data_IF_601453097634
#
_entry.id   IF_601453097634
#
_cell.length_a   1.000
_cell.length_b   1.000
_cell.length_c   1.000
_cell.angle_alpha   90.00
_cell.angle_beta   90.00
_cell.angle_gamma   90.00
#
_symmetry.space_group_name_H-M   'P 1'
#
loop_
_entity.id
_entity.type
_entity.pdbx_description
1 polymer ?
#
# COMPACT_ATOMS: atom_id res chain seq x y z
N UNK A 1 -63.26 19.20 43.28
CA UNK A 1 -62.53 17.86 43.59
C UNK A 1 -62.01 17.54 41.84
N UNK A 2 -60.80 18.03 41.36
CA UNK A 2 -59.62 18.49 41.60
C UNK A 2 -58.77 17.52 42.28
N UNK A 3 -58.04 16.88 41.53
CA UNK A 3 -56.61 16.61 41.83
C UNK A 3 -55.41 16.06 40.80
N UNK A 4 -54.33 17.07 40.68
CA UNK A 4 -53.37 16.78 39.75
C UNK A 4 -52.81 15.88 40.28
N UNK A 5 -51.65 14.76 39.58
CA UNK A 5 -50.59 14.78 39.39
C UNK A 5 -49.59 14.17 37.99
N UNK A 6 -48.20 14.46 37.56
CA UNK A 6 -47.30 14.62 36.76
C UNK A 6 -46.48 12.75 37.07
N UNK A 7 -45.87 12.59 36.10
CA UNK A 7 -44.34 11.79 36.05
C UNK A 7 -44.69 11.13 34.25
N UNK A 8 -43.76 12.20 33.81
CA UNK A 8 -42.26 12.19 33.68
C UNK A 8 -41.93 10.83 32.65
N UNK A 9 -41.08 10.96 31.64
CA UNK A 9 -39.63 10.73 31.14
C UNK A 9 -39.59 9.20 31.22
N UNK A 10 -39.19 8.64 30.04
CA UNK A 10 -38.21 8.61 28.77
C UNK A 10 -37.80 8.36 27.83
N UNK A 11 -37.76 9.21 26.92
CA UNK A 11 -37.41 8.44 25.75
C UNK A 11 -36.05 7.96 25.96
N UNK A 12 -35.93 6.50 25.56
CA UNK A 12 -34.30 6.67 24.68
C UNK A 12 -34.46 5.34 23.98
N UNK A 13 -33.87 5.73 23.01
CA UNK A 13 -32.80 4.15 22.57
C UNK A 13 -33.04 3.09 21.12
N UNK A 14 -33.90 3.55 19.87
CA UNK A 14 -33.42 2.55 18.68
C UNK A 14 -31.94 2.24 18.77
N UNK A 15 -31.64 0.50 19.54
CA UNK A 15 -30.94 0.37 19.13
C UNK A 15 -30.18 -0.23 17.87
N UNK A 16 -29.77 0.61 17.54
CA UNK A 16 -28.42 0.59 16.37
C UNK A 16 -27.48 -0.27 16.54
N UNK A 17 -27.91 -1.45 16.04
CA UNK A 17 -26.73 -2.75 16.70
C UNK A 17 -25.79 -2.04 15.84
N UNK A 18 -25.03 -1.64 16.52
CA UNK A 18 -23.26 -1.21 16.19
C UNK A 18 -22.93 -2.86 15.57
N UNK A 19 -22.11 -2.95 14.13
CA UNK A 19 -21.54 -3.95 13.75
C UNK A 19 -20.39 -4.44 14.67
N UNK A 20 -20.43 -5.31 15.57
CA UNK A 20 -19.43 -6.14 16.09
C UNK A 20 -18.27 -6.33 15.51
N UNK A 21 -17.37 -5.71 15.75
CA UNK A 21 -15.93 -5.69 14.98
C UNK A 21 -15.77 -7.11 15.43
N UNK A 22 -15.98 -7.99 14.76
CA UNK A 22 -15.55 -9.17 15.10
C UNK A 22 -13.90 -9.39 15.20
N UNK A 23 -13.84 -9.86 16.36
CA UNK A 23 -12.00 -9.45 17.07
C UNK A 23 -11.43 -11.09 15.70
N UNK A 24 -10.62 -10.37 15.15
CA UNK A 24 -9.33 -10.51 13.99
C UNK A 24 -8.96 -11.79 15.11
N UNK A 25 -9.41 -13.68 15.33
CA UNK A 25 -8.65 -14.42 15.47
C UNK A 25 -7.11 -14.66 15.05
N UNK A 26 -6.19 -14.36 16.18
CA UNK A 26 -5.08 -14.48 15.74
C UNK A 26 -4.53 -15.87 15.46
N UNK A 27 -4.65 -16.52 14.61
CA UNK A 27 -4.91 -18.04 14.24
C UNK A 27 -2.96 -18.40 14.57
N UNK A 28 -2.42 -18.70 15.43
CA UNK A 28 -1.04 -18.79 15.86
C UNK A 28 -0.23 -19.22 14.59
N UNK A 29 0.03 -18.06 13.85
CA UNK A 29 1.49 -18.26 12.92
C UNK A 29 2.41 -19.68 13.65
N UNK A 30 2.57 -20.99 13.38
CA UNK A 30 4.20 -21.52 13.68
C UNK A 30 5.41 -20.19 13.03
N UNK A 31 6.17 -20.44 14.11
CA UNK A 31 7.44 -19.62 14.00
C UNK A 31 7.86 -20.05 12.93
N UNK A 32 7.77 -20.89 11.57
CA UNK A 32 8.59 -21.69 10.47
C UNK A 32 7.75 -20.72 9.32
N UNK A 33 6.43 -20.80 9.80
CA UNK A 33 5.46 -20.25 8.52
C UNK A 33 5.71 -18.34 8.58
N UNK A 34 6.12 -18.08 9.68
CA UNK A 34 5.78 -16.32 10.09
C UNK A 34 7.75 -15.87 9.10
N UNK A 35 8.53 -16.85 9.76
CA UNK A 35 9.53 -16.58 9.02
C UNK A 35 9.88 -16.68 7.41
N UNK A 36 8.80 -17.60 6.66
CA UNK A 36 8.63 -17.32 5.40
C UNK A 36 7.71 -16.03 4.75
N UNK A 37 6.44 -16.40 6.11
CA UNK A 37 5.79 -14.37 5.61
C UNK A 37 6.34 -13.68 5.73
N UNK A 38 7.11 -13.48 6.87
CA UNK A 38 7.85 -12.31 6.63
C UNK A 38 9.00 -11.80 5.25
N UNK A 39 10.00 -13.31 5.15
CA UNK A 39 10.51 -12.78 3.96
C UNK A 39 9.29 -12.52 2.23
N UNK A 40 8.55 -13.05 2.25
CA UNK A 40 7.58 -13.11 1.34
C UNK A 40 7.08 -11.13 1.52
N UNK A 41 6.70 -10.71 2.52
CA UNK A 41 6.73 -9.30 2.81
C UNK A 41 7.04 -8.37 2.66
N UNK A 42 8.90 -8.85 2.68
CA UNK A 42 10.17 -8.07 2.61
C UNK A 42 10.17 -7.62 1.02
N UNK A 43 10.05 -9.07 0.46
CA UNK A 43 10.02 -9.37 -1.13
C UNK A 43 9.23 -8.31 -2.06
N UNK A 44 8.29 -7.62 -1.28
CA UNK A 44 6.78 -6.80 -1.83
C UNK A 44 5.75 -7.69 -2.51
N UNK A 45 5.48 -9.76 -2.07
CA UNK A 45 4.67 -10.09 -2.69
C UNK A 45 3.67 -10.42 -1.63
N UNK A 46 2.62 -9.99 -2.25
CA UNK A 46 1.24 -10.42 -1.39
C UNK A 46 0.33 -11.34 -1.49
N UNK A 47 0.78 -12.38 -2.69
CA UNK A 47 0.32 -13.91 -2.44
C UNK A 47 0.26 -14.49 -1.78
N UNK A 48 1.11 -14.36 -0.76
CA UNK A 48 1.26 -15.04 0.60
C UNK A 48 0.12 -15.49 1.43
N UNK A 49 -0.87 -14.19 1.43
CA UNK A 49 -2.06 -14.45 2.09
C UNK A 49 -3.02 -15.48 1.53
N UNK A 50 -3.19 -15.53 0.49
CA UNK A 50 -4.07 -16.24 0.01
C UNK A 50 -3.76 -17.64 0.05
N UNK A 51 -2.42 -18.02 0.34
CA UNK A 51 -1.95 -19.22 0.84
C UNK A 51 -2.11 -19.73 2.53
N UNK A 52 -1.83 -18.68 3.00
CA UNK A 52 -2.60 -18.83 4.51
C UNK A 52 -3.56 -19.13 4.71
N UNK A 53 -4.97 -18.64 3.69
CA UNK A 53 -6.26 -18.69 3.79
C UNK A 53 -6.80 -19.89 3.36
N UNK A 54 -5.83 -20.42 2.35
CA UNK A 54 -6.22 -21.66 1.78
C UNK A 54 -5.97 -23.24 2.53
N UNK A 55 -4.59 -22.98 2.93
CA UNK A 55 -3.94 -24.08 3.14
C UNK A 55 -3.88 -24.41 4.54
N UNK A 56 -4.42 -25.32 5.33
CA UNK A 56 -4.49 -25.59 6.88
C UNK A 56 -3.18 -25.97 7.04
N UNK A 57 -2.01 -27.15 6.64
CA UNK A 57 -1.28 -27.18 6.68
C UNK A 57 -0.15 -26.71 7.40
N UNK A 58 0.48 -26.76 7.88
CA UNK A 58 1.94 -26.33 8.08
C UNK A 58 3.39 -26.18 6.92
N UNK A 59 3.68 -27.72 7.10
CA UNK A 59 3.99 -27.80 5.74
C UNK A 59 4.07 -27.57 4.90
N UNK A 60 2.48 -27.43 3.85
CA UNK A 60 2.13 -26.90 2.72
C UNK A 60 2.09 -25.31 2.72
N UNK A 61 2.18 -24.80 3.73
CA UNK A 61 2.56 -23.39 3.44
C UNK A 61 3.77 -22.70 3.43
N UNK A 62 4.60 -23.68 4.12
CA UNK A 62 6.05 -23.56 4.07
C UNK A 62 6.61 -23.42 2.96
N UNK A 63 5.91 -24.84 2.37
CA UNK A 63 6.36 -25.31 0.63
C UNK A 63 5.47 -24.07 -0.36
N UNK A 64 4.69 -23.59 -0.33
CA UNK A 64 4.02 -22.91 -0.70
C UNK A 64 4.74 -21.28 -1.31
N UNK A 65 5.26 -21.11 0.15
CA UNK A 65 5.78 -19.89 0.56
C UNK A 65 6.86 -20.16 -0.22
N UNK A 66 7.85 -20.99 0.26
CA UNK A 66 8.97 -21.21 -0.53
C UNK A 66 9.02 -20.97 -1.80
N UNK A 67 7.97 -21.50 -2.94
CA UNK A 67 8.05 -21.68 -4.12
C UNK A 67 7.44 -20.45 -4.60
N UNK A 68 7.00 -19.43 -3.82
CA UNK A 68 6.50 -18.31 -4.30
C UNK A 68 7.93 -17.27 -4.25
N UNK A 69 8.86 -17.31 -3.45
CA UNK A 69 10.03 -16.72 -3.07
C UNK A 69 10.83 -17.18 -4.12
N UNK A 70 10.95 -18.41 -4.54
CA UNK A 70 11.85 -19.18 -5.59
C UNK A 70 11.47 -18.85 -7.14
N UNK A 71 10.21 -18.58 -7.42
CA UNK A 71 9.60 -18.20 -8.69
C UNK A 71 10.12 -16.95 -8.96
N UNK A 72 10.64 -16.08 -8.38
CA UNK A 72 11.20 -14.63 -8.08
C UNK A 72 12.77 -14.80 -7.57
N UNK A 73 13.35 -15.88 -8.05
CA UNK A 73 14.84 -16.43 -7.65
C UNK A 73 15.42 -15.54 -6.06
N UNK A 74 14.68 -15.65 -4.96
CA UNK A 74 14.50 -15.66 -3.79
C UNK A 74 14.84 -16.63 -3.07
N UNK A 75 15.61 -16.93 -2.03
CA UNK A 75 15.32 -17.68 -0.65
C UNK A 75 15.38 -16.72 0.50
N UNK A 76 15.08 -18.04 1.70
CA UNK A 76 14.71 -17.27 3.10
C UNK A 76 16.79 -16.87 3.14
N UNK A 77 17.56 -17.33 2.64
CA UNK A 77 18.98 -16.85 3.09
C UNK A 77 19.11 -15.15 2.10
N UNK A 78 18.44 -15.08 1.12
CA UNK A 78 18.68 -14.38 0.43
C UNK A 78 19.17 -12.61 1.27
N UNK A 79 20.41 -12.03 0.83
CA UNK A 79 20.40 -10.73 1.27
C UNK A 79 19.76 -9.75 1.02
N UNK A 80 19.24 -8.67 1.63
CA UNK A 80 18.58 -7.92 2.12
C UNK A 80 18.42 -6.98 0.64
N UNK A 81 19.42 -6.93 0.12
CA UNK A 81 19.61 -6.17 -1.39
C UNK A 81 18.91 -6.42 -2.73
N UNK A 82 18.79 -8.33 -2.43
CA UNK A 82 18.18 -8.80 -3.60
C UNK A 82 16.32 -8.80 -2.99
N UNK A 83 16.24 -8.63 -1.99
CA UNK A 83 14.81 -8.37 -1.85
C UNK A 83 14.07 -6.79 -2.42
N UNK A 84 15.33 -5.95 -1.93
CA UNK A 84 14.64 -4.70 -2.08
C UNK A 84 14.47 -4.26 -3.79
N UNK A 85 15.88 -5.68 -4.68
CA UNK A 85 15.51 -5.34 -6.33
C UNK A 85 14.21 -6.14 -6.48
N UNK A 86 14.04 -7.15 -6.04
CA UNK A 86 12.80 -8.26 -6.47
C UNK A 86 11.19 -7.18 -5.74
N UNK A 87 11.24 -6.45 -4.91
CA UNK A 87 10.40 -5.49 -4.79
C UNK A 87 9.90 -4.47 -5.53
N UNK A 88 11.20 -3.59 -5.97
CA UNK A 88 11.34 -2.35 -6.66
C UNK A 88 10.96 -2.71 -8.16
N UNK A 89 10.93 -4.11 -8.54
CA UNK A 89 11.10 -4.93 -9.53
C UNK A 89 8.61 -5.24 -9.61
N UNK A 90 8.70 -5.42 -8.57
CA UNK A 90 7.46 -5.93 -8.39
C UNK A 90 6.43 -4.74 -8.49
N UNK A 91 6.62 -3.42 -8.02
CA UNK A 91 6.25 -2.01 -7.85
C UNK A 91 6.31 -1.28 -9.30
N UNK A 92 7.25 -1.73 -9.89
CA UNK A 92 7.33 -1.07 -11.40
C UNK A 92 6.30 -2.11 -12.15
N UNK A 93 6.16 -3.69 -11.82
CA UNK A 93 5.22 -4.02 -12.80
C UNK A 93 3.60 -3.66 -12.01
N UNK A 94 3.87 -3.27 -11.40
CA UNK A 94 2.37 -2.84 -11.28
C UNK A 94 2.03 -1.31 -11.64
N UNK A 95 2.53 -0.64 -11.30
CA UNK A 95 2.81 0.81 -12.23
C UNK A 95 2.30 0.61 -13.29
N UNK A 96 3.50 -0.01 -14.09
CA UNK A 96 2.78 -0.91 -15.33
C UNK A 96 1.35 -1.29 -15.67
N UNK A 97 1.26 -1.84 -14.67
CA UNK A 97 -0.40 -2.52 -15.23
C UNK A 97 -1.68 -1.31 -14.85
N UNK A 98 -1.52 -0.31 -14.43
CA UNK A 98 -2.12 0.60 -14.31
C UNK A 98 -2.39 1.34 -15.63
N UNK A 99 -1.70 1.27 -16.34
CA UNK A 99 -0.90 2.28 -17.13
C UNK A 99 -1.91 2.05 -18.63
N UNK A 100 -3.02 2.82 -19.02
CA UNK A 100 -3.96 2.88 -20.39
C UNK A 100 -3.22 2.74 -21.38
N UNK A 101 -2.60 1.95 -21.69
CA UNK A 101 -2.05 2.04 -23.20
C UNK A 101 -2.81 2.98 -24.48
N UNK A 102 -4.10 2.90 -24.25
CA UNK A 102 -5.26 3.15 -24.91
C UNK A 102 -5.26 4.54 -25.79
N UNK A 103 -4.12 5.55 -24.84
CA UNK A 103 -4.69 6.92 -24.79
C UNK A 103 -2.96 7.07 -25.02
N UNK A 104 -1.75 6.43 -25.84
CA UNK A 104 -0.91 6.76 -25.94
C UNK A 104 -0.76 6.77 -27.37
N UNK A 105 -0.45 8.09 -27.57
CA UNK A 105 -0.28 8.52 -28.76
C UNK A 105 1.26 8.11 -29.90
N UNK A 106 1.03 6.88 -30.18
CA UNK A 106 2.06 6.19 -30.66
C UNK A 106 2.98 6.79 -31.62
N UNK A 107 2.50 7.76 -31.90
CA UNK A 107 3.12 8.73 -33.16
C UNK A 107 3.03 10.15 -32.54
N UNK A 108 4.12 11.09 -32.47
CA UNK A 108 4.51 12.43 -31.46
C UNK A 108 3.44 13.24 -32.50
N UNK A 109 2.94 13.94 -32.37
CA UNK A 109 2.16 14.95 -32.94
C UNK A 109 3.34 15.92 -32.50
N UNK A 110 3.62 16.32 -34.01
CA UNK A 110 5.33 17.16 -34.30
C UNK A 110 4.31 18.72 -34.10
N UNK A 111 4.45 19.31 -32.71
CA UNK A 111 4.25 20.20 -32.70
C UNK A 111 5.68 21.64 -33.06
N UNK A 112 5.00 21.14 -34.40
CA UNK A 112 6.13 22.83 -35.08
C UNK A 112 5.43 23.46 -34.11
N UNK A 113 6.95 24.06 -33.43
CA UNK A 113 6.81 25.46 -32.66
C UNK A 113 6.38 26.13 -33.67
N UNK A 114 5.36 26.81 -33.56
CA UNK A 114 5.51 28.72 -33.71
C UNK A 114 6.36 29.33 -33.07
N UNK A 115 7.28 30.21 -34.03
CA UNK A 115 8.50 31.08 -33.30
C UNK A 115 7.59 31.35 -32.59
N UNK A 116 7.31 31.39 -31.09
CA UNK A 116 6.84 32.91 -30.59
C UNK A 116 8.26 33.11 -29.86
N UNK A 117 8.88 33.88 -29.66
CA UNK A 117 10.13 34.55 -28.38
C UNK A 117 9.29 34.39 -27.27
N UNK A 118 9.71 32.95 -26.74
CA UNK A 118 9.68 33.19 -25.15
C UNK A 118 10.56 33.81 -24.66
N UNK A 119 10.77 35.19 -23.59
CA UNK A 119 11.20 35.82 -23.32
C UNK A 119 11.32 35.36 -21.68
N UNK A 120 12.60 34.81 -21.65
CA UNK A 120 12.83 33.97 -20.21
C UNK A 120 13.02 34.66 -19.08
N UNK A 121 13.46 36.27 -19.23
CA UNK A 121 13.57 36.93 -18.34
C UNK A 121 12.28 37.83 -17.89
N UNK A 122 11.47 37.44 -18.43
CA UNK A 122 10.20 37.61 -17.33
C UNK A 122 9.83 36.40 -16.51
N UNK A 123 10.24 35.33 -16.55
CA UNK A 123 9.85 34.25 -15.70
C UNK A 123 11.20 34.65 -14.33
N UNK A 124 12.09 34.72 -14.64
CA UNK A 124 12.92 34.19 -13.36
C UNK A 124 12.39 35.43 -12.40
N UNK A 125 12.12 36.45 -12.83
CA UNK A 125 11.28 37.60 -11.56
C UNK A 125 9.91 37.38 -11.01
N UNK A 126 9.73 36.52 -10.87
CA UNK A 126 8.27 36.11 -10.35
C UNK A 126 9.38 34.41 -9.69
N UNK A 127 9.96 34.28 -9.36
CA UNK A 127 10.42 32.62 -8.64
C UNK A 127 11.45 33.03 -7.35
N UNK A 128 11.88 34.60 -7.20
CA UNK A 128 12.64 34.77 -6.24
C UNK A 128 11.64 34.30 -5.02
N UNK A 129 10.98 32.71 -4.29
CA UNK A 129 10.65 32.81 -2.98
C UNK A 129 11.70 31.62 -2.62
N UNK A 130 11.25 32.02 -1.20
CA UNK A 130 12.96 31.95 -0.60
C UNK A 130 12.81 30.16 0.15
N UNK A 131 14.20 29.18 -0.47
CA UNK A 131 13.98 27.86 0.39
C UNK A 131 15.38 28.04 0.89
N UNK A 132 15.39 28.32 2.25
CA UNK A 132 16.54 28.74 3.04
C UNK A 132 16.87 26.87 3.68
N UNK A 133 17.78 26.75 3.17
CA UNK A 133 18.66 25.37 3.65
C UNK A 133 18.82 25.57 5.17
N UNK A 134 17.87 24.73 6.00
CA UNK A 134 18.25 24.56 7.30
C UNK A 134 18.47 22.98 7.61
N UNK A 135 19.66 22.44 7.16
CA UNK A 135 20.82 21.82 7.57
C UNK A 135 21.08 21.78 9.22
N UNK A 136 20.06 21.17 9.83
CA UNK A 136 19.97 20.86 11.10
C UNK A 136 20.86 19.37 11.29
N UNK A 137 21.83 19.73 11.98
CA UNK A 137 22.92 18.44 12.36
C UNK A 137 22.96 18.40 14.24
N UNK A 138 22.53 17.65 14.70
CA UNK A 138 22.23 17.79 16.14
C UNK A 138 21.12 16.03 17.08
N UNK A 139 21.99 15.11 16.78
CA UNK A 139 22.53 13.97 17.98
C UNK A 139 22.84 12.89 17.53
#
# INVERSE_FOLDING_TARGET
EDEDEDEDEDEDEDKVRRPVKKAKTTTTISGAVAKYRDACKRAGITAFQGVLMRTTDEKARVDAMSALLSERGLSIRSAPSEFERVRAKLELEKDMDGIDTSNIMTGGRRRTAVYGTTNYAQLEASSEDEDEDEDEDED
#
